data_IF_037146736200
#
_entry.id   IF_037146736200
#
_cell.length_a   1.000
_cell.length_b   1.000
_cell.length_c   1.000
_cell.angle_alpha   90.00
_cell.angle_beta   90.00
_cell.angle_gamma   90.00
#
_symmetry.space_group_name_H-M   'P 1'
#
loop_
_entity.id
_entity.type
_entity.pdbx_description
1 polymer ?
#
# COMPACT_ATOMS: atom_id res chain seq x y z
N UNK A 1 -22.54 16.85 1.46
CA UNK A 1 -22.99 16.35 2.99
C UNK A 1 -21.95 16.38 3.84
N UNK A 2 -21.83 16.78 4.96
CA UNK A 2 -20.87 17.29 5.84
C UNK A 2 -21.16 16.25 6.87
N UNK A 3 -20.24 15.51 7.18
CA UNK A 3 -20.59 14.59 8.35
C UNK A 3 -19.78 15.54 9.67
N UNK A 4 -20.60 14.96 10.41
CA UNK A 4 -20.69 15.63 11.84
C UNK A 4 -19.48 15.19 12.10
N UNK A 5 -19.11 16.37 13.08
CA UNK A 5 -17.95 16.13 13.86
C UNK A 5 -18.14 15.69 15.17
N UNK A 6 -17.64 14.75 15.36
CA UNK A 6 -17.77 13.89 16.48
C UNK A 6 -17.20 14.33 17.70
N UNK A 7 -18.17 14.53 18.67
CA UNK A 7 -17.74 14.92 20.21
C UNK A 7 -16.46 13.74 20.97
N UNK A 8 -15.70 14.64 20.80
CA UNK A 8 -14.38 13.56 21.20
C UNK A 8 -14.69 13.43 22.99
N UNK A 9 -15.23 12.69 23.45
CA UNK A 9 -14.73 12.33 24.70
C UNK A 9 -14.08 11.81 24.79
N UNK A 10 -12.93 12.42 25.98
CA UNK A 10 -11.66 11.50 25.94
C UNK A 10 -11.91 10.45 27.05
N UNK A 11 -11.97 9.45 26.58
CA UNK A 11 -12.45 7.95 26.91
C UNK A 11 -11.20 7.49 27.83
N UNK A 12 -10.30 7.13 28.82
CA UNK A 12 -9.20 7.02 29.24
C UNK A 12 -8.91 5.33 28.60
N UNK A 13 -8.12 5.46 27.42
CA UNK A 13 -8.27 4.26 27.16
C UNK A 13 -6.85 3.42 28.13
N UNK A 14 -7.60 2.26 28.51
CA UNK A 14 -6.61 1.45 28.90
C UNK A 14 -5.29 0.65 28.28
N UNK A 15 -4.30 0.99 29.62
CA UNK A 15 -2.66 0.72 28.83
C UNK A 15 -2.77 -0.64 27.67
N UNK A 16 -3.55 -1.49 27.94
CA UNK A 16 -3.60 -2.54 26.89
C UNK A 16 -4.13 -2.13 25.13
N UNK A 17 -5.42 -1.27 25.71
CA UNK A 17 -5.14 -0.58 24.42
C UNK A 17 -4.25 0.65 23.67
N UNK A 18 -3.90 0.87 23.96
CA UNK A 18 -2.69 2.15 23.87
C UNK A 18 -1.12 0.98 22.92
N UNK A 19 -1.30 -0.15 23.88
CA UNK A 19 -0.39 -0.95 23.50
C UNK A 19 -0.46 -1.47 22.13
N UNK A 20 -2.29 -2.02 22.17
CA UNK A 20 -2.49 -2.23 20.63
C UNK A 20 -2.47 -1.33 19.70
N UNK A 21 -2.65 -0.23 19.90
CA UNK A 21 -3.20 0.49 18.85
C UNK A 21 -1.83 1.65 18.22
N UNK A 22 -0.57 1.44 19.04
CA UNK A 22 0.98 1.73 18.91
C UNK A 22 1.30 0.55 17.84
N UNK A 23 1.31 -0.96 18.53
CA UNK A 23 1.57 -2.08 17.51
C UNK A 23 1.00 -2.13 15.66
N UNK A 24 -0.62 -1.18 15.85
CA UNK A 24 -0.97 -1.06 14.50
C UNK A 24 -0.06 0.17 13.97
N UNK A 25 -0.20 1.26 14.67
CA UNK A 25 0.49 2.45 13.98
C UNK A 25 2.06 1.65 13.08
N UNK A 26 2.75 1.01 14.28
CA UNK A 26 3.97 0.52 13.92
C UNK A 26 3.97 -0.38 12.47
N UNK A 27 2.88 -1.45 12.90
CA UNK A 27 2.42 -2.47 11.92
C UNK A 27 2.24 -1.39 10.46
N UNK A 28 1.52 -0.55 10.14
CA UNK A 28 1.05 0.43 8.95
C UNK A 28 2.43 1.12 8.63
N UNK A 29 3.16 1.98 9.39
CA UNK A 29 4.64 2.44 8.86
C UNK A 29 5.61 1.30 8.54
N UNK A 30 5.84 0.39 8.72
CA UNK A 30 6.59 -0.69 8.66
C UNK A 30 6.12 -1.45 6.94
N UNK A 31 5.06 -1.37 7.06
CA UNK A 31 4.41 -1.70 5.82
C UNK A 31 4.61 -0.78 4.46
N UNK A 32 4.23 0.40 5.21
CA UNK A 32 4.49 1.79 4.35
C UNK A 32 5.64 1.75 3.71
N UNK A 33 6.93 1.75 4.57
CA UNK A 33 8.52 1.80 4.13
C UNK A 33 8.73 0.74 3.14
N UNK A 34 8.30 -0.31 3.19
CA UNK A 34 9.11 -1.80 2.69
C UNK A 34 8.49 -1.54 1.19
N UNK A 35 6.81 -0.93 1.32
CA UNK A 35 6.58 -0.60 -0.10
C UNK A 35 6.89 0.30 -1.18
N UNK A 36 7.46 1.56 -0.49
CA UNK A 36 8.30 2.77 -0.81
C UNK A 36 9.85 1.63 -1.55
N UNK A 37 10.14 1.03 -0.97
CA UNK A 37 11.65 0.64 -0.85
C UNK A 37 10.63 -0.19 -2.16
N UNK A 38 10.34 -1.14 -2.25
CA UNK A 38 9.76 -2.10 -3.50
C UNK A 38 9.51 -1.10 -4.67
N UNK A 39 8.66 -0.28 -4.49
CA UNK A 39 8.18 1.04 -5.52
C UNK A 39 9.82 1.50 -6.01
N UNK A 40 10.69 1.48 -5.58
CA UNK A 40 11.85 2.36 -5.68
C UNK A 40 12.67 1.46 -6.63
N UNK A 41 12.65 -0.11 -6.24
CA UNK A 41 13.29 -0.63 -7.12
C UNK A 41 12.95 -1.30 -8.54
N UNK A 42 10.91 -1.59 -8.42
CA UNK A 42 10.43 -1.57 -9.45
C UNK A 42 11.10 -0.48 -10.52
N UNK A 43 11.03 0.70 -9.66
CA UNK A 43 10.81 2.14 -10.90
C UNK A 43 12.32 2.33 -11.49
N UNK A 44 13.12 1.76 -11.21
CA UNK A 44 14.76 1.73 -11.36
C UNK A 44 14.84 0.36 -12.23
N UNK A 45 14.12 -0.74 -12.30
CA UNK A 45 14.00 -1.64 -13.38
C UNK A 45 13.10 -1.08 -15.14
N UNK A 46 12.07 -0.49 -14.60
CA UNK A 46 11.19 0.19 -15.47
C UNK A 46 12.31 1.48 -16.48
N UNK A 47 13.08 2.11 -15.05
CA UNK A 47 14.09 3.14 -16.18
C UNK A 47 14.75 2.51 -16.81
N UNK A 48 15.54 1.36 -16.34
CA UNK A 48 16.67 0.51 -16.73
C UNK A 48 15.69 -0.29 -17.88
N UNK A 49 14.85 -0.96 -18.10
CA UNK A 49 13.90 -1.57 -19.57
C UNK A 49 13.84 -0.08 -20.48
N UNK A 50 13.54 1.18 -20.08
CA UNK A 50 13.31 2.34 -20.98
C UNK A 50 14.45 2.56 -21.85
N UNK A 51 15.81 2.75 -20.80
CA UNK A 51 17.09 2.62 -21.40
C UNK A 51 17.53 1.62 -22.30
N UNK A 52 17.19 0.72 -22.35
CA UNK A 52 17.45 -0.54 -23.28
C UNK A 52 16.76 -0.50 -24.58
N UNK A 53 15.46 -0.17 -24.77
CA UNK A 53 15.03 0.28 -25.84
C UNK A 53 15.28 1.08 -26.81
N UNK A 54 15.95 2.54 -25.65
CA UNK A 54 16.56 3.18 -26.85
C UNK A 54 18.02 2.91 -27.30
N UNK A 55 18.58 1.45 -26.98
CA UNK A 55 20.42 1.40 -27.38
C UNK A 55 20.02 1.08 -29.04
N UNK A 56 20.71 1.21 -29.57
CA UNK A 56 21.32 0.30 -31.10
C UNK A 56 21.53 -0.84 -30.89
N UNK A 57 20.68 -1.60 -31.86
CA UNK A 57 21.32 -3.10 -32.03
C UNK A 57 19.93 -3.99 -31.35
N UNK A 58 19.35 -3.45 -30.57
CA UNK A 58 17.81 -4.16 -30.22
C UNK A 58 17.01 -3.95 -31.29
N UNK A 59 16.57 -4.96 -31.59
CA UNK A 59 15.21 -5.15 -32.93
C UNK A 59 14.10 -4.68 -33.01
N UNK A 60 13.23 -4.46 -33.72
CA UNK A 60 11.81 -4.03 -33.35
C UNK A 60 10.96 -4.76 -32.88
N UNK A 61 11.18 -6.23 -32.60
CA UNK A 61 10.13 -6.90 -31.95
C UNK A 61 10.74 -7.08 -30.45
N UNK A 62 11.78 -7.02 -30.35
CA UNK A 62 12.11 -7.11 -28.78
C UNK A 62 11.95 -5.76 -28.13
N UNK A 63 11.55 -4.56 -29.24
CA UNK A 63 10.95 -2.66 -28.67
C UNK A 63 9.92 -3.16 -28.01
N UNK A 64 9.48 -3.69 -29.23
CA UNK A 64 7.60 -4.38 -28.52
C UNK A 64 7.54 -4.67 -27.40
N UNK A 65 7.90 -6.12 -27.40
CA UNK A 65 7.80 -6.75 -26.00
C UNK A 65 8.11 -6.19 -24.93
N UNK A 66 9.30 -5.10 -25.04
CA UNK A 66 10.19 -4.41 -23.71
C UNK A 66 8.92 -2.93 -23.80
N UNK A 67 7.99 -2.43 -24.25
CA UNK A 67 7.19 -2.04 -24.52
C UNK A 67 6.07 -2.15 -23.68
N UNK A 68 5.36 -3.61 -23.82
CA UNK A 68 4.38 -4.04 -23.42
C UNK A 68 4.60 -4.49 -22.12
N UNK A 69 6.41 -4.56 -22.03
CA UNK A 69 6.35 -5.06 -20.30
C UNK A 69 6.26 -3.72 -19.56
N UNK A 70 6.31 -2.66 -20.08
CA UNK A 70 6.80 -1.08 -18.99
C UNK A 70 5.28 -1.34 -18.91
N UNK A 71 4.75 -1.14 -20.04
CA UNK A 71 3.12 -0.70 -19.90
C UNK A 71 2.36 -1.74 -18.99
N UNK A 72 2.77 -2.92 -18.44
CA UNK A 72 1.93 -3.91 -17.59
C UNK A 72 2.92 -3.44 -16.47
N UNK A 73 3.92 -3.12 -16.31
CA UNK A 73 4.53 -2.24 -14.81
C UNK A 73 3.93 -1.05 -14.48
N UNK A 74 4.05 -0.52 -15.24
CA UNK A 74 2.57 1.19 -15.43
C UNK A 74 1.45 0.95 -14.94
N UNK A 75 0.89 -0.03 -14.98
CA UNK A 75 -0.46 -0.27 -14.81
C UNK A 75 -0.24 -0.52 -13.04
N UNK A 76 0.37 -2.20 -12.83
CA UNK A 76 0.56 -2.73 -11.54
C UNK A 76 1.47 -1.18 -10.41
N UNK A 77 1.86 -0.67 -11.26
CA UNK A 77 2.93 0.40 -10.20
C UNK A 77 1.51 1.66 -10.11
N UNK A 78 0.66 2.02 -10.81
CA UNK A 78 -0.40 2.55 -10.42
C UNK A 78 -1.75 2.19 -9.42
N UNK A 79 -1.46 0.74 -9.88
CA UNK A 79 -2.59 0.11 -9.06
C UNK A 79 -2.32 0.52 -7.29
N UNK A 80 -1.36 -0.40 -7.04
CA UNK A 80 -0.64 -0.53 -6.12
C UNK A 80 -0.24 1.10 -5.40
N UNK A 81 0.04 2.27 -6.17
CA UNK A 81 -0.08 3.87 -5.82
C UNK A 81 -1.52 4.08 -5.17
N UNK A 82 -2.79 3.51 -5.66
CA UNK A 82 -3.78 3.91 -5.67
C UNK A 82 -3.94 3.03 -4.21
N UNK A 83 -3.96 1.85 -4.26
CA UNK A 83 -4.18 0.76 -2.89
C UNK A 83 -3.56 1.77 -1.51
N UNK A 84 -2.33 2.48 -1.84
CA UNK A 84 -1.53 3.30 -0.92
C UNK A 84 -2.74 4.21 -0.97
N UNK A 85 -2.52 4.98 -1.54
CA UNK A 85 -3.73 6.07 -1.29
C UNK A 85 -4.83 5.81 -0.08
N UNK A 86 -5.72 5.01 -0.91
CA UNK A 86 -6.67 4.31 -0.28
C UNK A 86 -6.62 4.00 1.49
N UNK A 87 -5.50 3.33 0.98
CA UNK A 87 -5.43 2.71 2.41
C UNK A 87 -4.86 4.05 3.18
N UNK A 88 -3.42 4.83 3.18
CA UNK A 88 -3.69 6.17 3.96
C UNK A 88 -5.11 7.22 4.17
N UNK A 89 -5.83 7.41 3.29
CA UNK A 89 -7.01 7.91 3.76
C UNK A 89 -7.80 7.41 4.39
N UNK A 90 -7.71 6.03 4.47
CA UNK A 90 -8.91 5.57 4.85
C UNK A 90 -7.99 5.46 6.77
N UNK A 91 -6.68 5.38 6.85
CA UNK A 91 -6.01 5.12 8.36
C UNK A 91 -6.40 6.85 8.92
N UNK A 92 -6.25 7.56 8.16
CA UNK A 92 -6.65 9.15 8.52
C UNK A 92 -7.77 9.74 8.65
N UNK A 93 -8.65 9.11 8.26
CA UNK A 93 -9.99 9.04 8.41
C UNK A 93 -10.63 8.33 9.69
N UNK A 94 -10.19 7.46 9.48
CA UNK A 94 -10.96 6.08 10.55
C UNK A 94 -10.73 6.04 11.79
N UNK A 95 -12.03 6.64 12.98
CA UNK A 95 -11.56 6.88 14.36
C UNK A 95 -10.35 5.29 14.74
N UNK A 96 -9.59 5.55 15.98
CA UNK A 96 -8.98 4.51 16.31
C UNK A 96 -9.97 3.15 16.90
N UNK A 97 -11.07 3.52 17.49
CA UNK A 97 -11.81 2.41 18.14
C UNK A 97 -12.27 1.64 17.11
N UNK A 98 -12.41 2.00 15.40
CA UNK A 98 -12.78 1.37 14.60
C UNK A 98 -11.69 0.04 13.69
N UNK A 99 -10.31 0.51 14.22
CA UNK A 99 -8.93 0.16 14.18
C UNK A 99 -9.11 -1.51 14.93
N UNK A 100 -9.68 -0.87 16.14
CA UNK A 100 -10.01 -2.51 17.09
C UNK A 100 -11.09 -3.20 16.57
N UNK A 101 -11.92 -3.00 16.06
CA UNK A 101 -12.78 -3.59 15.35
C UNK A 101 -12.27 -4.34 14.19
N UNK A 102 -11.34 -4.02 13.36
CA UNK A 102 -11.01 -4.35 12.34
C UNK A 102 -9.67 -5.31 12.54
N UNK A 103 -8.68 -5.35 13.16
CA UNK A 103 -7.41 -5.97 13.97
C UNK A 103 -8.43 -7.31 14.40
N UNK A 104 -9.70 -6.78 14.92
CA UNK A 104 -10.30 -8.73 15.72
C UNK A 104 -10.61 -9.10 14.40
N UNK A 105 -10.90 -8.31 13.20
CA UNK A 105 -11.83 -9.28 12.40
C UNK A 105 -10.75 -10.18 10.84
N UNK A 106 -9.26 -9.31 11.15
CA UNK A 106 -8.55 -9.93 10.64
C UNK A 106 -7.76 -10.59 10.74
N UNK A 107 -7.68 -10.76 12.41
CA UNK A 107 -7.32 -11.88 13.30
C UNK A 107 -8.09 -13.14 13.71
N UNK A 108 -8.91 -13.32 13.18
CA UNK A 108 -10.34 -13.59 13.25
C UNK A 108 -10.47 -14.85 12.34
N UNK A 109 -10.04 -13.92 10.87
CA UNK A 109 -9.99 -14.78 9.59
C UNK A 109 -8.79 -15.67 9.19
N UNK A 110 -9.34 -16.96 9.26
CA UNK A 110 -8.10 -18.21 8.44
C UNK A 110 -7.49 -17.53 7.38
N UNK A 111 -5.62 -18.19 7.68
CA UNK A 111 -4.64 -17.78 6.95
C UNK A 111 -5.06 -18.16 5.48
N UNK A 112 -6.11 -19.21 5.15
CA UNK A 112 -6.30 -19.47 4.44
C UNK A 112 -6.54 -18.54 3.19
N UNK A 113 -7.04 -17.48 3.46
CA UNK A 113 -7.79 -16.03 2.61
C UNK A 113 -6.91 -15.38 1.78
N UNK A 114 -5.34 -15.59 2.42
CA UNK A 114 -4.78 -14.53 2.05
C UNK A 114 -3.47 -15.39 0.73
N UNK A 115 -4.20 -16.44 0.37
CA UNK A 115 -3.24 -16.84 -0.90
C UNK A 115 -3.99 -16.87 -2.23
N UNK A 116 -3.13 -15.89 -2.30
CA UNK A 116 -3.91 -15.50 -4.22
C UNK A 116 -2.45 -15.13 -4.61
#
# INVERSE_FOLDING_TARGET
>A
MTRPTPVVTVQTLTREQLEKRIALLERVNRTSINHADQYSKQMARVGALARAVRRAGVTLSDRIALVEALEVLADQAQTEATLDKDCIEWVCACPPEEWDEMDAELNATPAAATQH
#
